data_IF_342525132333
#
_entry.id   IF_342525132333
#
_cell.length_a   1.000
_cell.length_b   1.000
_cell.length_c   1.000
_cell.angle_alpha   90.00
_cell.angle_beta   90.00
_cell.angle_gamma   90.00
#
_symmetry.space_group_name_H-M   'P 1'
#
loop_
_entity.id
_entity.type
_entity.pdbx_description
1 polymer ?
#
# COMPACT_ATOMS: atom_id res chain seq x y z
N UNK A 1 26.79 -2.51 6.07
CA UNK A 1 25.77 -2.18 5.00
C UNK A 1 24.61 -1.82 5.94
N UNK A 2 23.67 -0.53 5.38
CA UNK A 2 23.01 -0.19 5.95
C UNK A 2 21.72 -1.09 5.33
N UNK A 3 20.94 -1.50 6.44
CA UNK A 3 19.63 -2.76 6.25
C UNK A 3 18.56 -1.30 6.09
N UNK A 4 18.36 -0.60 4.79
CA UNK A 4 17.15 0.18 4.51
C UNK A 4 16.40 -0.93 5.02
N UNK A 5 14.98 -0.25 5.62
CA UNK A 5 13.79 -0.76 5.82
C UNK A 5 12.81 -0.66 4.49
N UNK A 6 12.36 -1.89 4.41
CA UNK A 6 11.22 -1.51 3.29
C UNK A 6 9.96 0.02 3.42
N UNK A 7 10.08 0.18 1.93
CA UNK A 7 8.77 1.09 2.05
C UNK A 7 7.25 0.68 1.94
N UNK A 8 7.30 -0.13 1.52
CA UNK A 8 5.40 -1.35 1.13
C UNK A 8 5.79 -2.55 2.13
N UNK A 9 4.85 -2.86 2.22
CA UNK A 9 4.66 -4.03 3.10
C UNK A 9 3.34 -5.01 2.21
N UNK A 10 3.26 -5.94 1.51
CA UNK A 10 2.15 -6.29 0.83
C UNK A 10 1.07 -6.98 2.23
N UNK A 11 -0.20 -6.65 1.94
CA UNK A 11 -1.13 -6.96 2.60
C UNK A 11 -1.76 -8.33 1.48
N UNK A 12 -1.57 -9.22 1.73
CA UNK A 12 -2.45 -10.60 1.09
C UNK A 12 -3.77 -10.45 1.64
N UNK A 13 -4.51 -11.27 0.81
CA UNK A 13 -5.91 -11.65 0.53
C UNK A 13 -6.24 -11.95 2.00
N UNK A 14 -6.08 -13.29 2.52
CA UNK A 14 -6.07 -13.72 3.38
C UNK A 14 -6.35 -12.85 5.10
N UNK A 15 -5.53 -11.61 5.05
CA UNK A 15 -5.69 -10.69 6.31
C UNK A 15 -6.68 -10.51 6.44
N UNK A 16 -7.72 -10.29 5.86
CA UNK A 16 -9.36 -9.83 5.84
C UNK A 16 -10.20 -10.21 6.72
N UNK A 17 -9.67 -11.67 7.12
CA UNK A 17 -10.03 -12.96 7.78
C UNK A 17 -9.51 -12.90 9.46
N UNK A 18 -8.10 -12.62 9.69
CA UNK A 18 -7.33 -13.16 10.96
C UNK A 18 -7.32 -12.22 11.30
N UNK A 19 -6.79 -10.83 10.49
CA UNK A 19 -5.75 -9.67 10.58
C UNK A 19 -4.69 -9.63 11.46
N UNK A 20 -3.92 -10.52 11.22
CA UNK A 20 -2.54 -11.45 11.62
C UNK A 20 -1.74 -10.92 10.84
N UNK A 21 -1.24 -9.38 11.43
CA UNK A 21 -0.03 -8.59 10.92
C UNK A 21 1.26 -8.99 11.02
N UNK A 22 1.12 -9.77 12.26
CA UNK A 22 2.89 -10.15 12.95
C UNK A 22 3.24 -11.46 11.70
N UNK A 23 2.26 -12.26 11.71
CA UNK A 23 2.09 -13.44 10.12
C UNK A 23 3.11 -12.58 8.99
N UNK A 24 2.03 -11.65 8.33
CA UNK A 24 2.23 -11.13 7.10
C UNK A 24 3.96 -10.43 7.77
N UNK A 25 4.33 -9.91 8.66
CA UNK A 25 5.45 -9.70 8.82
C UNK A 25 6.45 -10.63 8.56
N UNK A 26 6.59 -11.50 9.03
CA UNK A 26 6.90 -13.22 9.11
C UNK A 26 7.42 -13.40 7.77
N UNK A 27 6.17 -13.75 6.89
CA UNK A 27 5.67 -14.30 5.84
C UNK A 27 6.78 -13.10 4.93
N UNK A 28 7.05 -11.87 5.17
CA UNK A 28 7.75 -10.74 3.89
C UNK A 28 9.52 -11.41 4.62
N UNK A 29 9.70 -11.26 5.51
CA UNK A 29 11.44 -11.92 5.89
C UNK A 29 11.35 -13.01 5.49
N UNK A 30 10.68 -14.20 5.63
CA UNK A 30 11.03 -15.49 4.47
C UNK A 30 10.96 -15.46 2.98
N UNK A 31 10.18 -14.65 2.69
CA UNK A 31 10.58 -14.48 0.78
C UNK A 31 11.56 -13.67 0.49
N UNK A 32 12.02 -12.80 1.64
CA UNK A 32 13.30 -12.09 0.83
C UNK A 32 14.41 -12.66 1.15
N UNK A 33 15.02 -13.49 1.75
CA UNK A 33 16.22 -14.13 2.67
C UNK A 33 16.64 -13.21 3.59
N UNK A 34 18.03 -13.49 4.19
CA UNK A 34 18.43 -13.41 5.43
C UNK A 34 18.89 -11.95 5.41
N UNK A 35 18.78 -11.08 4.39
CA UNK A 35 20.02 -9.62 3.72
C UNK A 35 19.91 -8.80 3.50
N UNK A 36 18.04 -8.70 3.76
CA UNK A 36 17.70 -7.11 3.70
C UNK A 36 16.86 -6.83 4.89
N UNK A 37 17.05 -5.63 5.55
CA UNK A 37 16.07 -4.80 6.10
C UNK A 37 14.50 -5.97 7.23
N UNK A 38 14.69 -5.62 8.39
CA UNK A 38 14.14 -5.71 9.57
C UNK A 38 12.60 -5.50 9.50
N UNK A 39 11.84 -5.13 8.85
CA UNK A 39 10.34 -5.43 8.63
C UNK A 39 9.84 -5.14 10.09
N UNK A 40 9.62 -4.15 10.86
CA UNK A 40 9.34 -3.89 11.69
C UNK A 40 8.10 -3.35 12.17
N UNK A 41 7.50 -4.10 13.19
CA UNK A 41 5.95 -4.08 13.34
C UNK A 41 5.38 -2.26 13.64
N UNK A 42 6.38 -1.55 14.50
CA UNK A 42 6.41 -0.24 14.58
C UNK A 42 6.12 0.78 13.44
N UNK A 43 6.53 -0.01 12.44
CA UNK A 43 6.77 0.60 11.04
C UNK A 43 5.35 1.00 9.91
N UNK A 44 4.73 -0.36 10.27
CA UNK A 44 3.24 -0.79 9.58
C UNK A 44 2.35 -0.89 10.29
N UNK A 45 2.29 -0.86 11.28
CA UNK A 45 0.90 -0.86 12.40
C UNK A 45 -0.12 0.04 12.13
N UNK A 46 -1.49 -0.10 12.21
CA UNK A 46 -2.27 0.10 11.88
C UNK A 46 -3.78 0.51 13.06
N UNK A 47 -4.42 1.88 12.41
CA UNK A 47 -5.67 2.51 13.71
C UNK A 47 -6.79 1.35 13.23
N UNK A 48 -7.51 1.29 14.02
CA UNK A 48 -8.90 0.72 13.83
C UNK A 48 -9.47 1.06 12.69
N UNK A 49 -9.44 2.15 12.23
CA UNK A 49 -10.19 2.70 11.27
C UNK A 49 -9.29 2.13 9.62
N UNK A 50 -8.08 2.20 9.86
CA UNK A 50 -6.97 2.11 8.69
C UNK A 50 -7.40 0.59 8.52
N UNK A 51 -7.45 -0.49 10.15
CA UNK A 51 -8.29 -1.82 9.73
C UNK A 51 -9.25 -2.17 9.25
N UNK A 52 -10.56 -1.78 9.26
CA UNK A 52 -11.42 -1.34 8.81
C UNK A 52 -11.54 -1.52 7.25
N UNK A 53 -10.87 -0.24 6.95
CA UNK A 53 -10.32 -0.14 5.17
C UNK A 53 -9.76 -1.26 4.56
N UNK A 54 -8.80 -1.48 5.10
CA UNK A 54 -7.91 -2.93 4.52
C UNK A 54 -8.50 -4.30 4.46
N UNK A 55 -9.42 -4.43 5.36
CA UNK A 55 -10.58 -5.41 5.55
C UNK A 55 -11.68 -5.25 4.43
N UNK A 56 -12.12 -3.97 4.29
CA UNK A 56 -12.90 -3.64 3.16
C UNK A 56 -12.41 -3.68 1.57
N UNK A 57 -11.24 -3.63 1.55
CA UNK A 57 -10.50 -3.28 0.30
C UNK A 57 -10.55 -4.86 -0.31
N UNK A 58 -9.68 -5.69 0.53
CA UNK A 58 -9.46 -7.20 0.56
C UNK A 58 -10.52 -8.14 0.18
N UNK A 59 -12.14 -7.77 0.63
CA UNK A 59 -13.07 -8.12 1.00
C UNK A 59 -13.76 -8.04 -0.60
N UNK A 60 -13.81 -7.02 -0.55
CA UNK A 60 -14.25 -6.59 -1.78
C UNK A 60 -13.79 -6.50 -3.60
N UNK A 61 -12.42 -6.55 -3.20
CA UNK A 61 -11.71 -6.10 -4.52
C UNK A 61 -10.71 -7.16 -4.34
N UNK A 62 -10.29 -8.37 -5.21
CA UNK A 62 -9.89 -9.60 -5.39
C UNK A 62 -8.44 -8.82 -6.58
N UNK A 63 -9.14 -8.06 -7.22
CA UNK A 63 -7.94 -7.56 -8.40
C UNK A 63 -7.00 -6.18 -8.08
N UNK A 64 -7.14 -6.22 -6.85
CA UNK A 64 -5.96 -4.75 -5.41
C UNK A 64 -5.00 -5.55 -4.79
N UNK A 65 -3.81 -5.50 -5.51
CA UNK A 65 -3.12 -5.73 -4.81
C UNK A 65 -2.64 -4.77 -3.62
N UNK A 66 -2.67 -4.58 -2.28
CA UNK A 66 -2.78 -3.88 -1.30
C UNK A 66 -1.78 -3.71 -0.52
N UNK A 67 -0.82 -2.54 -0.37
CA UNK A 67 0.67 -2.41 0.46
C UNK A 67 0.44 -1.42 1.66
N UNK A 68 0.51 -1.86 2.59
CA UNK A 68 0.90 -0.84 3.59
C UNK A 68 2.46 0.19 3.53
N UNK A 69 2.19 1.33 3.32
CA UNK A 69 3.53 2.09 3.49
C UNK A 69 4.00 2.22 4.75
N UNK A 70 5.32 2.43 5.16
CA UNK A 70 6.14 2.87 6.09
C UNK A 70 6.20 4.35 6.68
N UNK A 71 5.12 4.34 7.44
CA UNK A 71 4.21 5.76 8.22
C UNK A 71 5.70 6.62 8.29
N UNK A 72 6.82 6.16 8.58
CA UNK A 72 8.73 6.79 9.00
C UNK A 72 8.84 8.01 7.51
N UNK A 73 8.38 7.69 6.53
CA UNK A 73 8.87 7.70 5.18
C UNK A 73 7.78 8.63 4.49
N UNK A 74 6.76 8.99 4.76
CA UNK A 74 5.94 10.29 4.62
C UNK A 74 5.68 9.82 2.87
N UNK A 75 5.14 8.71 2.91
CA UNK A 75 5.19 7.66 1.46
C UNK A 75 3.40 7.93 0.93
N UNK A 76 2.84 8.29 1.91
CA UNK A 76 1.29 8.10 2.31
C UNK A 76 0.45 6.71 3.23
N UNK A 77 -0.33 6.35 3.30
CA UNK A 77 -0.62 5.25 3.95
C UNK A 77 -0.74 4.55 3.96
N UNK A 78 -1.24 3.82 2.28
CA UNK A 78 -1.53 2.94 1.54
C UNK A 78 -0.86 2.85 0.42
N UNK A 79 -0.78 1.44 -0.36
CA UNK A 79 -0.99 1.85 -2.01
C UNK A 79 -1.60 0.33 -2.60
N UNK A 80 -2.09 0.84 -3.09
CA UNK A 80 -2.83 -0.51 -4.06
C UNK A 80 -2.90 -0.41 -5.49
N UNK A 81 -2.27 -1.35 -6.43
CA UNK A 81 -2.12 -2.08 -7.30
C UNK A 81 -3.07 -2.60 -7.98
N UNK A 82 -3.97 -2.15 -9.52
CA UNK A 82 -5.13 -2.88 -10.11
C UNK A 82 -3.98 -4.10 -10.75
N UNK A 83 -4.23 -5.27 -10.34
CA UNK A 83 -3.50 -6.47 -11.05
C UNK A 83 -4.55 -6.88 -12.05
N UNK A 84 -5.53 -6.30 -12.58
CA UNK A 84 -6.14 -6.40 -13.65
C UNK A 84 -5.70 -6.94 -14.90
N UNK A 85 -4.63 -5.67 -15.45
CA UNK A 85 -3.78 -6.06 -16.82
C UNK A 85 -2.59 -7.17 -16.00
N UNK A 86 -2.73 -8.14 -17.22
CA UNK A 86 -1.66 -9.29 -17.29
C UNK A 86 0.19 -7.84 -17.63
N UNK A 87 -0.30 -7.07 -18.35
CA UNK A 87 1.03 -6.68 -19.13
C UNK A 87 1.47 -5.12 -17.36
N UNK A 88 2.50 -5.16 -17.35
CA UNK A 88 2.94 -4.44 -15.85
C UNK A 88 2.98 -2.75 -16.23
N UNK A 89 3.23 -2.17 -17.28
CA UNK A 89 2.68 -0.73 -17.94
C UNK A 89 1.67 -0.28 -17.85
N UNK A 90 0.31 -1.21 -18.17
CA UNK A 90 -1.11 -0.68 -18.15
C UNK A 90 -1.77 -1.19 -16.55
N UNK A 91 -0.83 -1.58 -15.26
CA UNK A 91 -0.92 -1.49 -14.22
C UNK A 91 -1.18 -0.45 -13.72
N UNK A 92 -2.39 -0.24 -13.13
CA UNK A 92 -2.69 1.57 -12.31
C UNK A 92 -1.84 1.13 -10.95
N UNK A 93 -1.52 2.13 -10.19
CA UNK A 93 -1.20 2.04 -8.78
C UNK A 93 -2.11 3.36 -7.95
N UNK A 94 -2.57 3.09 -7.15
CA UNK A 94 -2.96 4.21 -6.33
C UNK A 94 -2.89 4.32 -4.93
N UNK A 95 -1.62 5.64 -4.79
CA UNK A 95 -1.07 5.90 -3.38
C UNK A 95 -2.45 6.50 -2.37
N UNK A 96 -2.62 6.53 -1.30
CA UNK A 96 -3.81 6.72 -0.61
C UNK A 96 -2.89 7.36 0.94
N UNK A 97 -3.95 8.69 1.24
CA UNK A 97 -4.00 9.34 2.48
C UNK A 97 -5.06 9.25 3.38
N UNK A 98 -5.29 8.52 3.92
CA UNK A 98 -6.64 8.25 4.44
C UNK A 98 -7.19 9.54 5.25
N UNK A 99 -8.51 9.89 5.58
CA UNK A 99 -8.26 11.24 6.35
C UNK A 99 -9.68 11.07 6.59
N UNK A 100 -10.27 10.92 8.12
CA UNK A 100 -11.46 10.57 8.68
C UNK A 100 -12.04 11.63 8.36
N UNK A 101 -13.37 12.02 7.26
CA UNK A 101 -14.81 12.97 7.51
C UNK A 101 -14.06 13.95 6.39
N UNK A 102 -13.15 13.88 5.84
CA UNK A 102 -12.36 14.25 4.67
C UNK A 102 -13.19 14.29 3.37
N UNK A 103 -13.45 15.18 2.38
CA UNK A 103 -14.16 14.65 0.86
C UNK A 103 -12.74 14.05 0.13
N UNK A 104 -13.33 13.11 -1.07
CA UNK A 104 -12.48 12.55 -1.92
C UNK A 104 -11.92 13.70 -2.64
N UNK A 105 -10.66 14.21 -2.82
CA UNK A 105 -9.82 14.17 -3.34
C UNK A 105 -8.90 13.75 -4.20
N UNK A 106 -8.60 13.97 -6.00
CA UNK A 106 -7.59 12.92 -6.72
C UNK A 106 -6.79 14.19 -7.00
N UNK A 107 -5.35 13.90 -7.26
CA UNK A 107 -4.18 14.18 -7.68
C UNK A 107 -3.48 15.68 -6.97
N UNK A 108 -2.62 16.15 -7.36
CA UNK A 108 -1.89 16.91 -6.19
C UNK A 108 -1.19 16.59 -4.95
N UNK A 109 0.65 16.48 -4.76
CA UNK A 109 1.16 15.88 -4.17
C UNK A 109 1.03 16.91 -2.59
N UNK A 110 0.46 16.30 -1.65
CA UNK A 110 0.37 16.76 -0.34
C UNK A 110 1.84 16.15 0.83
N UNK A 111 1.68 17.22 1.29
CA UNK A 111 3.39 16.85 2.34
C UNK A 111 2.93 15.85 2.73
N UNK A 112 2.08 15.02 3.19
CA UNK A 112 2.46 13.64 3.69
C UNK A 112 2.63 12.54 2.35
N UNK A 113 2.60 12.56 0.92
CA UNK A 113 2.95 11.90 0.01
C UNK A 113 4.50 12.41 -0.52
N UNK A 114 5.39 13.43 0.30
CA UNK A 114 6.33 13.82 -0.71
C UNK A 114 7.18 13.14 -1.16
N UNK A 115 7.28 11.53 -0.69
CA UNK A 115 8.17 10.66 -0.98
C UNK A 115 7.75 9.23 -1.58
N UNK A 116 6.04 9.40 -1.73
CA UNK A 116 5.56 8.34 -2.71
C UNK A 116 5.97 7.84 -3.73
N UNK A 117 6.78 8.44 -4.66
CA UNK A 117 7.76 8.20 -5.94
C UNK A 117 8.53 6.88 -5.23
N UNK A 118 9.01 7.02 -4.02
CA UNK A 118 9.88 6.06 -3.63
C UNK A 118 9.17 4.75 -3.50
N UNK A 119 8.34 4.70 -3.02
CA UNK A 119 7.67 3.89 -2.66
C UNK A 119 6.73 3.24 -3.82
N UNK A 120 6.68 4.24 -4.86
CA UNK A 120 6.00 2.80 -6.18
C UNK A 120 7.54 2.48 -6.78
N UNK A 121 8.38 3.45 -7.10
CA UNK A 121 9.97 2.41 -7.26
C UNK A 121 10.26 1.51 -6.78
N UNK A 122 9.83 1.40 -5.29
CA UNK A 122 10.40 0.09 -4.22
C UNK A 122 9.36 -1.01 -5.80
N UNK A 123 8.04 -0.90 -5.80
CA UNK A 123 6.78 -1.73 -6.21
C UNK A 123 7.52 -1.91 -7.92
N UNK A 124 8.20 -1.07 -8.49
CA UNK A 124 8.90 -1.26 -9.61
C UNK A 124 10.22 -2.02 -9.77
N UNK A 125 10.77 -1.91 -8.54
CA UNK A 125 11.85 -2.75 -8.56
C UNK A 125 12.14 -4.29 -7.94
N UNK A 126 10.46 -4.65 -7.74
CA UNK A 126 10.15 -5.89 -7.68
C UNK A 126 9.06 -6.16 -8.56
N UNK A 127 8.97 -5.89 -9.87
CA UNK A 127 8.48 -6.00 -11.05
C UNK A 127 6.81 -5.90 -10.79
N UNK A 128 6.34 -5.66 -9.85
CA UNK A 128 5.13 -5.30 -9.78
C UNK A 128 4.08 -4.29 -11.12
N UNK A 129 5.26 -2.98 -11.12
CA UNK A 129 4.85 -2.26 -12.08
C UNK A 129 6.30 -2.13 -12.97
N UNK A 130 5.98 -1.11 -14.09
CA UNK A 130 6.87 -0.65 -14.72
C UNK A 130 7.21 1.00 -14.82
N UNK A 131 8.11 1.50 -15.06
CA UNK A 131 8.53 2.93 -15.20
C UNK A 131 7.49 3.01 -16.23
N UNK A 132 6.90 4.22 -15.58
CA UNK A 132 5.44 5.31 -16.17
C UNK A 132 4.35 4.05 -16.46
N UNK A 133 4.37 3.55 -15.39
CA UNK A 133 2.84 2.71 -14.74
C UNK A 133 1.81 4.23 -14.20
N UNK A 134 0.88 4.04 -14.79
CA UNK A 134 -0.05 5.41 -14.23
C UNK A 134 -0.10 5.47 -12.37
N UNK A 135 0.36 6.19 -12.16
CA UNK A 135 0.34 6.65 -10.46
C UNK A 135 -1.02 8.00 -10.38
N UNK A 136 -2.33 6.83 -9.51
CA UNK A 136 -2.74 8.14 -9.07
C UNK A 136 -2.90 8.61 -7.58
N UNK A 137 -3.04 9.75 -7.19
CA UNK A 137 -3.05 10.26 -5.67
C UNK A 137 -4.30 10.42 -5.51
N UNK A 138 -4.75 9.69 -3.99
CA UNK A 138 -6.12 9.44 -3.47
C UNK A 138 -6.39 9.89 -2.17
N UNK A 139 -6.95 11.40 -1.61
CA UNK A 139 -6.97 11.75 -0.44
C UNK A 139 -8.32 11.52 0.28
N UNK A 140 -8.61 11.07 1.02
CA UNK A 140 -10.38 11.29 1.91
C UNK A 140 -10.83 10.52 2.94
N UNK A 141 -11.86 10.29 2.88
CA UNK A 141 -12.34 9.40 3.74
C UNK A 141 -11.93 8.15 3.61
N UNK A 142 -12.28 6.99 4.81
CA UNK A 142 -12.45 5.28 4.18
C UNK A 142 -13.10 4.92 2.73
N UNK A 143 -14.86 5.30 3.14
CA UNK A 143 -15.33 5.11 2.32
C UNK A 143 -15.50 5.80 0.71
N UNK A 144 -15.33 6.79 1.08
CA UNK A 144 -14.80 7.86 -0.49
C UNK A 144 -14.06 7.03 -1.39
N UNK A 145 -12.62 6.68 -0.27
CA UNK A 145 -11.52 6.31 -1.25
C UNK A 145 -11.82 4.21 -1.80
N UNK A 146 -12.86 4.05 -0.63
CA UNK A 146 -13.07 2.66 -1.26
C UNK A 146 -14.40 2.39 -2.39
N UNK A 147 -15.40 3.63 -2.68
CA UNK A 147 -15.99 4.05 -3.75
C UNK A 147 -15.17 4.34 -5.25
N UNK A 148 -13.94 4.77 -4.53
CA UNK A 148 -13.36 5.11 -5.99
C UNK A 148 -12.71 4.77 -6.46
N UNK A 149 -11.82 3.11 -5.27
CA UNK A 149 -11.33 2.32 -5.76
C UNK A 149 -12.46 1.48 -6.97
N UNK A 150 -13.46 1.46 -6.59
CA UNK A 150 -15.32 0.60 -7.28
C UNK A 150 -15.36 -0.36 -6.11
N UNK A 151 -15.15 0.28 -5.22
CA UNK A 151 -16.50 -0.86 -4.05
C UNK A 151 -18.15 0.10 -3.55
#
# INVERSE_FOLDING_TARGET
MSTTDPFTLRLPGWLCDSFDLARVIANEHRSRGRTTGVCRFDKFEMRSHERAFVKAVLARRSNLWLFRTNQRRSCGDFIAIDMSSSRRVDRRAYVMELKTGDPLVTGGARLQCAQYRVAVNELVARDLLADGSPVELLYGDNAAVLTHLGG
#
